data_IF_829390014018
#
_entry.id   IF_829390014018
#
_cell.length_a   1.000
_cell.length_b   1.000
_cell.length_c   1.000
_cell.angle_alpha   90.00
_cell.angle_beta   90.00
_cell.angle_gamma   90.00
#
_symmetry.space_group_name_H-M   'P 1'
#
loop_
_entity.id
_entity.type
_entity.pdbx_description
1 polymer ?
#
# COMPACT_ATOMS: atom_id res chain seq x y z
N UNK A 1 6.30 -5.86 -14.94
CA UNK A 1 6.21 -5.44 -13.14
C UNK A 1 7.79 -4.99 -12.94
N UNK A 2 7.54 -3.83 -12.92
CA UNK A 2 9.11 -3.21 -12.43
C UNK A 2 8.58 -2.45 -10.74
N UNK A 3 9.88 -3.33 -10.17
CA UNK A 3 9.63 -2.70 -8.79
C UNK A 3 11.14 -2.56 -8.14
N UNK A 4 10.77 -1.33 -6.84
CA UNK A 4 12.07 -0.45 -6.74
C UNK A 4 12.05 -1.44 -5.17
N UNK A 5 13.53 -2.19 -5.15
CA UNK A 5 13.80 -3.06 -4.02
C UNK A 5 14.78 -2.18 -3.31
N UNK A 6 15.07 -1.83 -1.64
CA UNK A 6 15.55 -1.50 -1.44
C UNK A 6 15.76 -2.36 -0.07
N UNK A 7 17.00 -2.96 0.15
CA UNK A 7 18.02 -4.10 1.25
C UNK A 7 18.87 -3.62 1.94
N UNK A 8 18.55 -4.19 3.53
CA UNK A 8 19.62 -4.00 4.27
C UNK A 8 19.32 -5.25 5.23
N UNK A 9 20.34 -6.29 4.95
CA UNK A 9 20.47 -7.36 5.93
C UNK A 9 19.75 -8.48 5.61
N UNK A 10 19.95 -9.76 5.70
CA UNK A 10 19.67 -10.82 5.69
C UNK A 10 18.34 -11.30 6.33
N UNK A 11 17.17 -11.75 6.20
CA UNK A 11 15.55 -12.61 6.44
C UNK A 11 15.45 -10.88 7.53
N UNK A 12 14.31 -10.31 6.96
CA UNK A 12 13.35 -9.75 7.73
C UNK A 12 11.98 -10.49 7.73
N UNK A 13 11.53 -10.12 8.95
CA UNK A 13 10.53 -11.62 9.67
C UNK A 13 9.07 -10.70 9.03
N UNK A 14 8.99 -9.29 8.67
CA UNK A 14 8.11 -8.19 8.29
C UNK A 14 8.57 -7.36 6.96
N UNK A 15 7.78 -7.29 5.48
CA UNK A 15 7.19 -6.76 4.42
C UNK A 15 6.38 -6.07 4.69
N UNK A 16 6.56 -4.46 3.82
CA UNK A 16 5.83 -3.76 3.75
C UNK A 16 5.42 -3.16 1.92
N UNK A 17 4.15 -3.51 1.61
CA UNK A 17 3.92 -3.24 0.04
C UNK A 17 3.07 -1.67 0.34
N UNK A 18 3.39 -1.17 -0.81
CA UNK A 18 3.07 0.49 -0.60
C UNK A 18 2.62 0.95 -2.18
N UNK A 19 1.38 1.66 -1.78
CA UNK A 19 0.21 1.97 -2.78
C UNK A 19 0.25 3.53 -2.91
N UNK A 20 0.35 4.10 -4.04
CA UNK A 20 0.76 5.45 -3.77
C UNK A 20 0.07 5.72 -5.24
N UNK A 21 -0.27 7.41 -5.67
CA UNK A 21 -0.33 8.22 -6.28
C UNK A 21 0.81 9.52 -6.39
N UNK A 22 1.31 9.73 -7.28
CA UNK A 22 2.46 10.44 -7.30
C UNK A 22 2.60 11.55 -6.53
N UNK A 23 1.79 11.91 -5.98
CA UNK A 23 1.62 13.13 -4.67
C UNK A 23 2.56 13.37 -3.83
N UNK A 24 3.38 12.02 -3.41
CA UNK A 24 4.56 11.67 -2.31
C UNK A 24 5.61 10.82 -3.15
N UNK A 25 6.61 11.59 -2.74
CA UNK A 25 8.04 10.27 -3.09
C UNK A 25 7.94 9.24 -2.41
N UNK A 26 7.29 8.20 -2.84
CA UNK A 26 6.97 7.07 -2.14
C UNK A 26 8.39 6.30 -1.69
N UNK A 27 9.71 6.48 -2.66
CA UNK A 27 10.96 6.11 -2.19
C UNK A 27 11.51 6.38 -0.73
N UNK A 28 11.55 7.88 -0.62
CA UNK A 28 12.20 8.53 0.20
C UNK A 28 11.30 7.41 1.60
N UNK A 29 9.93 7.53 1.37
CA UNK A 29 9.03 6.98 2.94
C UNK A 29 9.67 5.66 2.93
N UNK A 30 10.12 4.45 1.61
CA UNK A 30 10.58 3.19 1.30
C UNK A 30 11.81 3.52 2.59
N UNK A 31 12.60 3.89 2.14
CA UNK A 31 13.83 4.28 2.40
C UNK A 31 14.25 4.43 3.93
N UNK A 32 13.09 5.14 4.53
CA UNK A 32 13.13 5.31 5.92
C UNK A 32 12.81 4.32 6.72
N UNK A 33 11.32 3.50 6.04
CA UNK A 33 10.82 2.12 6.48
C UNK A 33 12.59 0.89 6.22
N UNK A 34 12.67 0.61 5.03
CA UNK A 34 14.13 0.08 5.20
C UNK A 34 14.99 0.46 5.76
N UNK A 35 15.35 1.26 6.45
CA UNK A 35 16.28 1.65 7.31
C UNK A 35 16.22 1.33 8.67
N UNK A 36 14.93 1.45 8.94
CA UNK A 36 14.36 1.29 9.80
C UNK A 36 14.17 -0.74 10.36
N UNK A 37 14.44 -1.71 9.32
CA UNK A 37 14.89 -2.84 9.37
C UNK A 37 13.93 -3.52 8.71
N UNK A 38 13.17 -3.04 7.79
CA UNK A 38 11.97 -3.97 7.06
C UNK A 38 12.20 -3.89 6.09
N UNK A 39 11.63 -5.69 5.46
CA UNK A 39 11.80 -5.39 3.58
C UNK A 39 11.28 -4.78 3.29
N UNK A 40 11.17 -3.79 1.92
CA UNK A 40 10.12 -2.70 1.32
C UNK A 40 10.13 -3.26 0.29
N UNK A 41 9.19 -3.50 -0.41
CA UNK A 41 8.93 -3.27 -1.71
C UNK A 41 7.36 -2.16 -2.13
N UNK A 42 8.02 -1.33 -3.26
CA UNK A 42 7.35 -0.56 -3.86
C UNK A 42 6.96 -1.18 -5.19
N UNK A 43 5.70 -1.60 -5.82
CA UNK A 43 5.39 -2.06 -7.16
C UNK A 43 4.98 -1.39 -7.48
N UNK A 44 5.03 -0.80 -8.64
CA UNK A 44 4.67 -0.14 -9.80
C UNK A 44 3.15 -0.78 -10.62
N UNK A 45 1.98 -0.25 -10.07
CA UNK A 45 0.46 -1.00 -9.47
C UNK A 45 -0.08 -0.39 -10.94
N UNK A 46 0.55 1.42 -11.39
CA UNK A 46 0.30 1.61 -12.48
C UNK A 46 0.71 1.78 -13.81
N UNK A 47 1.48 0.84 -13.69
CA UNK A 47 2.01 0.85 -15.05
C UNK A 47 2.98 1.98 -16.00
N UNK A 48 3.19 2.74 -14.55
CA UNK A 48 4.17 4.00 -15.38
C UNK A 48 2.96 4.91 -15.58
N UNK A 49 1.73 4.94 -15.57
CA UNK A 49 0.37 5.96 -15.89
C UNK A 49 -0.27 6.00 -14.88
N UNK A 50 1.01 7.24 -13.95
CA UNK A 50 0.78 7.88 -12.58
C UNK A 50 -0.01 9.31 -13.28
N UNK A 51 -1.25 9.36 -12.27
CA UNK A 51 -1.53 10.77 -12.44
C UNK A 51 -0.87 11.98 -12.20
N UNK A 52 -0.96 12.97 -12.84
CA UNK A 52 -0.49 14.34 -13.05
C UNK A 52 -1.30 15.30 -13.04
N UNK A 53 -1.30 16.33 -12.13
CA UNK A 53 -2.17 17.67 -11.96
C UNK A 53 -3.18 18.14 -13.12
N UNK A 54 -2.40 17.60 -14.08
CA UNK A 54 -3.36 17.86 -15.63
C UNK A 54 -4.00 17.51 -15.89
N UNK A 55 -3.98 16.17 -15.53
CA UNK A 55 -5.65 14.81 -15.68
C UNK A 55 -6.20 15.46 -14.77
N UNK A 56 -7.49 15.18 -15.28
CA UNK A 56 -8.85 15.25 -14.24
C UNK A 56 -9.07 13.81 -13.55
N UNK A 57 -8.77 13.75 -12.26
CA UNK A 57 -8.67 12.76 -11.45
C UNK A 57 -9.71 11.47 -11.53
N UNK A 58 -10.98 12.18 -11.65
CA UNK A 58 -12.11 11.44 -11.97
C UNK A 58 -12.29 10.40 -13.21
N UNK A 59 -11.37 10.98 -14.12
CA UNK A 59 -11.17 10.11 -15.67
C UNK A 59 -9.94 8.92 -15.28
N UNK A 60 -8.78 9.34 -14.81
CA UNK A 60 -7.62 8.61 -14.40
C UNK A 60 -8.18 7.47 -13.48
N UNK A 61 -9.31 7.47 -12.00
CA UNK A 61 -9.48 6.86 -11.54
C UNK A 61 -10.43 5.95 -12.13
N UNK A 62 -11.33 6.08 -13.38
CA UNK A 62 -12.10 5.43 -14.11
C UNK A 62 -11.46 3.97 -14.77
N UNK A 63 -10.26 4.67 -15.10
CA UNK A 63 -8.89 3.88 -15.84
C UNK A 63 -8.14 3.48 -14.85
N UNK A 64 -8.03 3.74 -13.67
CA UNK A 64 -7.30 2.95 -12.31
C UNK A 64 -8.12 2.79 -11.25
N UNK A 65 -9.03 1.62 -11.15
CA UNK A 65 -10.02 1.83 -10.19
C UNK A 65 -9.38 0.72 -8.81
N UNK A 66 -9.02 1.92 -7.77
CA UNK A 66 -8.41 1.52 -6.71
C UNK A 66 -8.89 -0.25 -6.31
N UNK A 67 -9.78 -0.86 -6.88
CA UNK A 67 -10.09 -2.07 -6.43
C UNK A 67 -9.55 -3.38 -7.48
N UNK A 68 -9.29 -2.76 -8.42
CA UNK A 68 -8.34 -3.70 -9.58
C UNK A 68 -6.74 -3.64 -8.77
N UNK A 69 -5.97 -3.06 -7.82
CA UNK A 69 -4.90 -2.96 -7.42
C UNK A 69 -4.81 -4.35 -6.87
N UNK A 70 -5.56 -5.22 -6.05
CA UNK A 70 -5.90 -6.44 -5.08
C UNK A 70 -5.35 -7.15 -6.55
N UNK A 71 -5.96 -7.67 -6.69
CA UNK A 71 -5.83 -9.01 -8.43
C UNK A 71 -4.35 -8.37 -8.85
N UNK A 72 -3.78 -7.31 -9.06
CA UNK A 72 -1.89 -7.01 -9.02
C UNK A 72 -1.28 -7.02 -7.41
N UNK A 73 -1.59 -6.74 -6.26
CA UNK A 73 -1.62 -7.13 -5.16
C UNK A 73 -1.24 -8.83 -4.52
N UNK A 74 -2.06 -9.24 -5.07
CA UNK A 74 -2.14 -11.21 -4.68
C UNK A 74 -0.81 -11.48 -5.24
N UNK A 75 -0.44 -11.67 -6.46
CA UNK A 75 0.73 -12.44 -6.56
C UNK A 75 2.30 -11.74 -5.98
N UNK A 76 1.81 -10.60 -5.72
CA UNK A 76 3.16 -10.04 -4.71
C UNK A 76 3.23 -10.66 -3.52
N UNK A 77 2.00 -10.62 -2.63
CA UNK A 77 1.94 -10.85 -1.59
C UNK A 77 2.27 -12.51 -1.59
N UNK A 78 1.91 -13.40 -2.66
CA UNK A 78 1.96 -14.60 -2.44
C UNK A 78 3.62 -15.21 -3.26
N UNK A 79 4.14 -13.90 -3.57
CA UNK A 79 5.91 -14.36 -3.99
C UNK A 79 6.53 -13.88 -2.80
N UNK A 80 6.18 -13.21 -1.43
CA UNK A 80 6.48 -12.55 -0.39
C UNK A 80 6.78 -13.98 0.83
N UNK A 81 5.50 -14.48 0.40
CA UNK A 81 5.10 -15.81 1.46
C UNK A 81 6.28 -16.84 1.54
N UNK A 82 6.13 -17.07 -0.31
CA UNK A 82 7.09 -18.19 -0.72
C UNK A 82 8.77 -17.89 -0.40
N UNK A 83 8.94 -16.66 0.00
CA UNK A 83 10.56 -16.33 -0.42
C UNK A 83 10.74 -16.37 1.51
N UNK A 84 9.22 -16.62 2.50
CA UNK A 84 9.69 -17.00 3.66
C UNK A 84 9.10 -15.76 4.79
N UNK A 85 9.07 -14.72 4.13
CA UNK A 85 8.24 -13.41 4.65
C UNK A 85 6.98 -14.15 5.69
N UNK A 86 6.40 -14.09 6.54
CA UNK A 86 5.38 -14.40 7.84
C UNK A 86 4.71 -13.73 8.26
N UNK A 87 5.02 -12.16 8.07
CA UNK A 87 4.58 -11.05 8.31
C UNK A 87 4.42 -9.90 7.33
N UNK A 88 3.42 -9.96 6.71
CA UNK A 88 3.20 -8.53 5.83
C UNK A 88 2.14 -7.32 6.73
N UNK A 89 2.96 -6.01 6.02
CA UNK A 89 2.01 -4.92 5.95
C UNK A 89 1.92 -4.12 4.59
N UNK A 90 0.97 -3.40 4.94
CA UNK A 90 0.93 -2.47 3.60
C UNK A 90 0.35 -0.95 4.37
N UNK A 91 0.87 0.03 2.88
CA UNK A 91 0.63 1.16 3.47
C UNK A 91 -0.10 1.56 2.37
N UNK A 92 -0.86 2.75 2.44
CA UNK A 92 -1.70 3.10 0.77
C UNK A 92 -1.58 4.84 1.44
N UNK A 93 -1.50 5.51 -0.06
CA UNK A 93 -1.50 6.46 0.47
C UNK A 93 -2.93 7.45 -0.79
N UNK A 94 -3.85 8.38 -0.17
CA UNK A 94 -4.87 8.94 -1.04
C UNK A 94 -5.84 8.17 -1.77
N UNK A 95 -5.68 7.74 -2.81
CA UNK A 95 -6.50 6.80 -3.46
C UNK A 95 -5.76 4.91 -3.56
N UNK A 96 -4.32 4.79 -2.97
CA UNK A 96 -3.58 4.01 -2.62
C UNK A 96 -4.28 3.16 -1.49
N UNK A 97 -4.83 4.45 -0.38
CA UNK A 97 -5.65 3.92 0.97
C UNK A 97 -6.65 2.80 0.90
N UNK A 98 -7.64 3.10 -0.17
CA UNK A 98 -8.49 2.23 -0.65
C UNK A 98 -8.25 0.65 -1.24
N UNK A 99 -7.20 0.84 -1.86
CA UNK A 99 -6.59 -0.57 -2.73
C UNK A 99 -6.37 -1.27 -1.41
N UNK A 100 -4.85 -0.84 -0.04
CA UNK A 100 -5.14 -1.47 0.73
C UNK A 100 -6.10 -1.74 1.96
N UNK A 101 -7.04 -0.84 2.20
CA UNK A 101 -8.35 -1.65 2.90
C UNK A 101 -9.10 -2.66 2.47
N UNK A 102 -9.19 -2.56 0.81
CA UNK A 102 -9.98 -3.97 0.23
C UNK A 102 -8.81 -5.30 0.01
N UNK A 103 -7.39 -4.93 -0.08
CA UNK A 103 -6.54 -5.85 0.23
C UNK A 103 -6.45 -6.31 1.77
N UNK A 104 -6.61 -6.00 2.68
CA UNK A 104 -6.64 -6.67 4.14
C UNK A 104 -8.16 -7.20 3.93
N UNK A 105 -8.86 -6.75 3.26
CA UNK A 105 -10.62 -7.75 3.77
C UNK A 105 -9.93 -9.25 2.66
N UNK A 106 -8.79 -9.26 1.49
CA UNK A 106 -9.14 -10.44 0.95
C UNK A 106 -7.41 -11.16 1.61
N UNK A 107 -6.85 -10.38 1.24
CA UNK A 107 -5.62 -11.24 1.47
C UNK A 107 -4.59 -11.19 2.99
N UNK A 108 -3.85 -11.88 4.00
CA UNK A 108 -3.35 -12.08 4.87
C UNK A 108 -2.38 -11.14 5.23
N UNK A 109 -2.80 -10.04 5.25
CA UNK A 109 -1.31 -8.80 5.86
C UNK A 109 -1.94 -8.74 7.13
N UNK A 110 -1.28 -8.49 8.39
CA UNK A 110 -1.99 -8.33 9.62
C UNK A 110 -1.75 -6.69 9.56
N UNK A 111 -1.14 -5.74 9.26
CA UNK A 111 -0.85 -4.56 9.63
C UNK A 111 -1.28 -3.72 7.90
N UNK A 112 -2.57 -2.61 8.55
CA UNK A 112 -2.58 -1.84 7.28
C UNK A 112 -2.56 -0.16 7.84
N UNK A 113 -1.75 0.43 7.04
CA UNK A 113 -1.57 1.77 7.40
C UNK A 113 -2.41 2.59 6.22
N UNK A 114 -2.94 3.42 6.65
CA UNK A 114 -4.36 4.18 5.73
C UNK A 114 -3.93 5.62 6.03
N UNK A 115 -2.89 6.31 5.04
CA UNK A 115 -2.36 7.36 5.54
C UNK A 115 -3.06 8.61 4.68
N UNK A 116 -3.82 9.49 5.11
CA UNK A 116 -4.39 10.27 4.38
C UNK A 116 -5.56 9.83 3.45
N UNK A 117 -6.35 9.13 3.57
CA UNK A 117 -7.16 8.04 2.72
C UNK A 117 -8.19 8.72 2.24
N UNK A 118 -8.24 8.54 0.75
CA UNK A 118 -9.61 8.59 -0.04
C UNK A 118 -10.09 7.86 -0.88
N UNK A 119 -11.44 7.31 -1.26
CA UNK A 119 -12.18 6.77 -1.94
C UNK A 119 -12.52 5.53 -0.48
N UNK A 120 -11.97 5.65 0.60
CA UNK A 120 -12.04 4.58 1.90
C UNK A 120 -13.48 4.78 2.23
N UNK A 121 -14.48 3.69 2.65
CA UNK A 121 -15.87 4.00 3.42
C UNK A 121 -15.78 3.31 4.40
N UNK A 122 -16.88 3.21 5.74
CA UNK A 122 -17.01 2.90 6.79
C UNK A 122 -17.28 1.25 6.70
N UNK A 123 -17.68 0.14 5.70
CA UNK A 123 -17.70 -0.71 5.48
C UNK A 123 -16.58 -1.53 5.15
N UNK A 124 -15.53 -0.56 4.36
CA UNK A 124 -14.61 -1.06 4.08
C UNK A 124 -13.66 -1.32 5.21
N UNK A 125 -13.58 -0.19 6.17
CA UNK A 125 -12.93 -0.35 7.52
C UNK A 125 -13.65 -1.57 8.35
N UNK A 126 -14.40 -1.60 8.53
CA UNK A 126 -15.17 -2.92 9.28
C UNK A 126 -15.09 -3.88 8.74
N UNK A 127 -14.54 -4.13 7.42
CA UNK A 127 -14.66 -5.39 6.85
C UNK A 127 -12.71 -5.92 6.84
N UNK A 128 -12.13 -5.05 7.35
CA UNK A 128 -10.89 -5.66 7.51
C UNK A 128 -10.71 -6.43 8.70
N UNK A 129 -9.71 -7.47 8.20
CA UNK A 129 -9.40 -8.85 9.46
C UNK A 129 -8.29 -8.18 9.89
N UNK A 130 -7.42 -6.94 9.51
CA UNK A 130 -6.25 -6.81 10.21
C UNK A 130 -6.24 -5.83 11.09
N UNK A 131 -5.01 -5.23 12.02
CA UNK A 131 -4.49 -3.98 12.64
C UNK A 131 -4.61 -3.03 11.97
N UNK A 132 -5.46 -2.05 11.76
CA UNK A 132 -5.59 -0.82 11.09
C UNK A 132 -5.21 0.36 12.08
N UNK A 133 -4.61 1.43 11.18
CA UNK A 133 -3.90 2.56 11.35
C UNK A 133 -4.15 3.65 10.33
N UNK A 134 -5.21 4.25 11.07
CA UNK A 134 -5.36 5.78 10.04
C UNK A 134 -5.06 6.90 10.46
N UNK A 135 -4.05 7.21 9.83
CA UNK A 135 -3.54 8.47 9.70
C UNK A 135 -4.25 9.96 8.39
N UNK A 136 -4.71 10.68 9.66
CA UNK A 136 -5.62 11.56 8.43
C UNK A 136 -4.98 12.93 8.36
N UNK A 137 -4.54 13.70 7.65
CA UNK A 137 -4.03 15.13 7.78
C UNK A 137 -4.64 16.27 8.89
N UNK A 138 -3.76 16.17 9.97
CA UNK A 138 -3.93 16.88 10.60
C UNK A 138 -4.88 16.51 11.91
N UNK A 139 -4.24 16.14 13.38
CA UNK A 139 -5.21 16.11 14.58
C UNK A 139 -5.99 14.70 14.59
N UNK A 140 -5.71 13.57 15.27
CA UNK A 140 -6.12 12.75 15.98
C UNK A 140 -5.73 11.42 15.44
N UNK A 141 -5.03 10.77 16.11
CA UNK A 141 -4.18 9.14 15.41
C UNK A 141 -6.04 8.40 16.43
N UNK A 142 -6.38 7.89 15.52
CA UNK A 142 -7.43 6.86 16.21
C UNK A 142 -6.84 5.59 15.86
N UNK A 143 -6.10 5.25 16.89
CA UNK A 143 -5.83 3.79 17.34
C UNK A 143 -6.89 2.68 17.37
#
# INVERSE_FOLDING_TARGET
>A
MRYHLSVKRPFPVASLLYIFIQLVDPLQLADKVAAAGYYVLVPDFLFGDYWTPETQLDDWTKKHAPEQTVEFAKPVVQALKEKGISKLGSAGFCWGAKAVADLAKEAEIQVAALLHPNFVTLDDIKGMFCSTTLIIRGEGVVT
#
